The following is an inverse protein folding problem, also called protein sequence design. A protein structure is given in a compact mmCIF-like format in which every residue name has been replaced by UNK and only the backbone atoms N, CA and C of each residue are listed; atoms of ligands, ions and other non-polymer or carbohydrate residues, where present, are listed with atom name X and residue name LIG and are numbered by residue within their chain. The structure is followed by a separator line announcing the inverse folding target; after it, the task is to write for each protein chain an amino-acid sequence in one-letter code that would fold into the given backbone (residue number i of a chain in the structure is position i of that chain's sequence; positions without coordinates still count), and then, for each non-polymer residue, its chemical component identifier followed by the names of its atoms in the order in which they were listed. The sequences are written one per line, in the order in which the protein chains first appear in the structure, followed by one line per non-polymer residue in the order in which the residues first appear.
data_IF_983579924585
#
_entry.id   IF_983579924585
#
_cell.length_a   1.000
_cell.length_b   1.000
_cell.length_c   1.000
_cell.angle_alpha   90.00
_cell.angle_beta   90.00
_cell.angle_gamma   90.00
#
_symmetry.space_group_name_H-M   'P 1'
#
loop_
_entity.id
_entity.type
_entity.pdbx_description
1 polymer ?
#
# COMPACT_ATOMS: atom_id res chain seq x y z
N UNK A 1 25.33 25.76 66.94
CA UNK A 1 25.06 24.51 67.90
C UNK A 1 23.37 23.97 68.11
N UNK A 2 23.21 23.34 67.74
CA UNK A 2 21.88 22.81 67.88
C UNK A 2 21.10 22.78 66.28
N UNK A 3 21.03 21.71 65.80
CA UNK A 3 20.40 20.79 64.97
C UNK A 3 18.67 20.46 65.48
N UNK A 4 17.87 20.66 64.56
CA UNK A 4 16.65 19.88 65.13
C UNK A 4 15.71 19.81 63.66
N UNK A 5 15.61 18.32 63.46
CA UNK A 5 15.23 17.59 62.37
C UNK A 5 13.31 18.12 62.49
N UNK A 6 12.44 17.94 61.49
CA UNK A 6 10.92 17.44 61.06
C UNK A 6 10.43 18.33 60.44
N UNK A 7 9.78 17.71 59.08
CA UNK A 7 8.51 17.81 58.20
C UNK A 7 7.32 17.68 59.17
N UNK A 8 6.22 17.98 58.71
CA UNK A 8 5.94 18.11 57.07
C UNK A 8 4.52 19.00 57.11
N UNK A 9 4.16 19.70 56.15
CA UNK A 9 3.04 20.40 55.58
C UNK A 9 2.76 20.43 53.96
N UNK A 10 2.10 20.45 53.90
CA UNK A 10 0.88 20.37 52.19
C UNK A 10 0.59 21.86 52.73
N UNK A 11 0.83 23.11 51.91
CA UNK A 11 0.39 24.29 51.45
C UNK A 11 -0.17 24.77 49.89
N UNK A 12 -1.78 24.23 50.14
CA UNK A 12 -2.12 25.22 48.86
C UNK A 12 -2.01 26.33 48.38
N UNK A 13 -1.31 27.00 47.64
CA UNK A 13 -1.43 28.25 47.12
C UNK A 13 -2.47 28.62 45.94
N UNK A 14 -3.36 29.08 46.16
CA UNK A 14 -4.39 29.65 45.21
C UNK A 14 -3.86 31.21 44.79
N UNK A 15 -3.68 31.12 43.13
CA UNK A 15 -3.43 32.20 42.59
C UNK A 15 -4.22 32.46 41.47
N UNK A 16 -5.33 33.55 41.83
CA UNK A 16 -5.74 34.52 40.94
C UNK A 16 -5.94 34.14 39.24
N UNK A 17 -7.51 34.36 39.55
CA UNK A 17 -8.14 34.64 38.25
C UNK A 17 -8.56 36.40 37.80
N UNK A 18 -7.40 36.53 36.45
CA UNK A 18 -7.15 37.44 35.91
C UNK A 18 -8.89 37.38 34.82
N UNK A 19 -9.86 38.34 34.99
CA UNK A 19 -11.01 38.53 33.89
C UNK A 19 -10.44 39.35 32.95
N UNK A 20 -10.04 38.91 31.80
CA UNK A 20 -10.25 39.65 30.61
C UNK A 20 -11.28 40.04 29.65
N UNK A 21 -12.14 40.69 29.50
CA UNK A 21 -12.93 41.23 28.88
C UNK A 21 -12.55 40.53 27.23
N UNK A 22 -13.34 39.22 27.23
CA UNK A 22 -13.09 38.83 25.61
C UNK A 22 -14.40 39.61 25.00
N UNK A 23 -14.49 40.59 24.15
CA UNK A 23 -15.28 41.11 23.08
C UNK A 23 -15.40 40.02 22.30
N UNK A 24 -16.82 38.89 22.17
CA UNK A 24 -17.17 38.00 21.62
C UNK A 24 -17.66 38.31 19.87
N UNK A 25 -16.57 38.14 19.18
CA UNK A 25 -16.52 38.45 17.90
C UNK A 25 -17.10 36.96 17.43
N UNK A 26 -18.49 37.04 16.68
CA UNK A 26 -19.33 36.20 15.99
C UNK A 26 -18.09 35.69 14.87
N UNK A 27 -17.72 35.03 14.66
CA UNK A 27 -17.17 34.31 13.71
C UNK A 27 -18.19 33.36 13.15
N UNK A 28 -18.80 33.61 12.06
CA UNK A 28 -19.84 32.74 11.13
C UNK A 28 -18.92 31.55 10.87
N UNK A 29 -18.50 30.66 12.10
CA UNK A 29 -18.21 29.07 11.49
C UNK A 29 -19.30 28.63 10.46
N UNK A 30 -18.96 28.40 9.17
CA UNK A 30 -19.50 27.93 8.39
C UNK A 30 -18.56 26.49 8.50
N UNK A 31 -19.39 25.56 9.27
CA UNK A 31 -18.67 24.26 9.53
C UNK A 31 -19.32 23.43 8.05
N UNK A 32 -18.45 23.89 6.84
CA UNK A 32 -18.29 22.93 6.15
C UNK A 32 -17.22 21.61 6.66
N UNK A 33 -18.43 20.62 7.17
CA UNK A 33 -17.88 19.53 7.22
C UNK A 33 -18.04 18.66 5.62
N UNK A 34 -16.67 18.65 5.02
CA UNK A 34 -16.36 18.18 4.04
C UNK A 34 -16.62 16.74 4.08
N UNK A 35 -18.01 16.25 3.35
CA UNK A 35 -18.52 15.35 3.31
C UNK A 35 -17.15 14.21 2.75
N UNK A 36 -16.18 13.87 3.59
CA UNK A 36 -15.36 12.80 2.81
C UNK A 36 -16.17 12.00 2.32
N UNK A 37 -16.42 11.60 0.32
CA UNK A 37 -16.74 10.34 -0.27
C UNK A 37 -16.56 9.19 0.75
N UNK A 38 -17.38 8.43 0.83
CA UNK A 38 -17.51 7.00 1.39
C UNK A 38 -16.27 6.16 0.66
N UNK A 39 -15.91 6.09 -0.45
CA UNK A 39 -15.29 5.72 -1.52
C UNK A 39 -13.64 6.20 -1.28
N UNK A 40 -13.17 7.57 -0.71
CA UNK A 40 -11.81 8.30 -0.25
C UNK A 40 -11.86 7.44 0.65
N UNK A 41 -10.05 7.16 0.33
CA UNK A 41 -9.04 6.42 1.38
C UNK A 41 -7.68 6.96 1.58
N UNK A 42 -7.16 6.96 2.79
CA UNK A 42 -5.69 7.18 3.25
C UNK A 42 -4.61 6.12 2.76
N UNK A 43 -3.61 6.02 1.70
CA UNK A 43 -2.74 5.18 1.71
C UNK A 43 -1.23 5.71 2.34
N UNK A 44 0.17 5.32 1.90
CA UNK A 44 1.24 5.45 2.44
C UNK A 44 1.99 5.12 1.30
N UNK A 45 2.77 6.46 0.82
CA UNK A 45 3.99 6.34 -0.30
C UNK A 45 5.27 6.09 0.42
N UNK A 46 5.62 4.45 0.03
CA UNK A 46 6.82 4.15 1.12
C UNK A 46 7.94 3.75 0.11
N UNK A 47 9.23 4.06 0.60
CA UNK A 47 10.50 3.97 0.77
C UNK A 47 10.94 3.78 1.89
N UNK A 48 11.28 4.01 2.85
CA UNK A 48 10.45 4.75 3.96
C UNK A 48 9.29 5.62 3.57
N UNK A 49 8.69 6.16 4.84
CA UNK A 49 7.83 7.31 4.69
C UNK A 49 8.68 8.22 3.75
N UNK A 50 7.73 8.98 2.99
CA UNK A 50 8.17 9.94 1.76
C UNK A 50 6.88 11.17 2.38
N UNK A 51 8.07 12.50 2.95
CA UNK A 51 7.47 13.45 3.11
C UNK A 51 7.13 14.15 1.93
N UNK A 52 6.26 15.05 1.68
CA UNK A 52 6.14 16.42 1.13
C UNK A 52 6.38 15.95 -0.60
N UNK A 53 6.10 14.70 -0.89
CA UNK A 53 6.24 14.37 -2.55
C UNK A 53 4.90 15.17 -2.90
N UNK A 54 4.72 15.36 -4.05
CA UNK A 54 3.66 16.00 -4.79
C UNK A 54 2.36 14.62 -5.23
N UNK A 55 1.32 14.49 -4.94
CA UNK A 55 0.30 13.75 -5.41
C UNK A 55 -0.90 14.04 -6.03
N UNK A 56 -1.10 13.20 -7.16
CA UNK A 56 -2.49 14.00 -8.07
C UNK A 56 -3.43 12.79 -8.12
N UNK A 57 -4.33 12.98 -8.69
CA UNK A 57 -5.69 11.51 -8.86
C UNK A 57 -6.92 12.63 -9.86
N UNK A 58 -8.21 11.89 -10.25
CA UNK A 58 -9.44 12.55 -10.79
C UNK A 58 -9.98 13.45 -9.37
N UNK A 59 -9.56 12.97 -8.37
CA UNK A 59 -10.59 13.40 -6.92
C UNK A 59 -9.71 14.24 -6.02
N UNK A 60 -8.65 13.84 -5.82
CA UNK A 60 -7.55 14.34 -4.83
C UNK A 60 -6.18 14.98 -5.56
N UNK A 61 -5.72 15.89 -4.70
CA UNK A 61 -4.31 16.67 -4.86
C UNK A 61 -3.82 16.54 -4.06
N UNK A 62 -2.76 16.74 -3.55
CA UNK A 62 -1.61 16.76 -2.61
C UNK A 62 -0.28 16.99 -2.22
N UNK A 63 -0.03 16.78 -0.76
CA UNK A 63 1.45 16.35 -0.84
C UNK A 63 1.72 14.99 0.38
N UNK A 64 2.28 14.42 0.50
CA UNK A 64 2.33 13.56 1.48
C UNK A 64 2.60 14.13 2.65
N UNK A 65 2.43 13.60 3.93
CA UNK A 65 2.44 14.13 4.68
C UNK A 65 3.73 13.27 5.67
N UNK A 66 3.96 13.78 7.39
CA UNK A 66 5.91 13.16 6.92
C UNK A 66 5.85 11.69 7.42
N UNK A 67 4.19 11.15 7.45
CA UNK A 67 4.27 9.63 7.48
C UNK A 67 3.95 8.98 6.71
N UNK A 68 4.07 9.76 5.05
CA UNK A 68 4.01 8.86 3.87
C UNK A 68 2.51 9.53 3.09
N UNK A 69 1.32 9.77 4.06
CA UNK A 69 0.44 9.22 3.91
C UNK A 69 -0.35 10.32 2.93
N UNK A 70 -1.03 10.25 2.10
CA UNK A 70 -1.92 10.35 0.74
C UNK A 70 -2.80 10.11 0.71
N UNK A 71 -4.09 10.71 0.12
CA UNK A 71 -5.53 10.82 -0.13
C UNK A 71 -5.53 10.14 -1.22
N UNK A 72 -6.66 9.31 -1.61
CA UNK A 72 -6.80 8.29 -2.86
C UNK A 72 -8.81 8.28 -2.84
N UNK A 73 -8.95 8.06 -3.87
CA UNK A 73 -10.08 7.13 -4.19
C UNK A 73 -10.45 6.44 -4.66
N UNK A 74 -10.90 5.11 -4.05
CA UNK A 74 -11.12 3.66 -4.79
C UNK A 74 -11.27 3.76 -6.25
N UNK A 75 -10.49 2.61 -7.00
CA UNK A 75 -10.33 2.49 -8.48
C UNK A 75 -9.43 3.60 -9.18
N UNK A 76 -9.09 5.00 -8.69
CA UNK A 76 -8.49 5.57 -9.26
C UNK A 76 -7.35 5.48 -8.95
N UNK A 77 -6.29 5.80 -9.96
CA UNK A 77 -4.80 5.99 -10.24
C UNK A 77 -4.42 7.52 -9.57
N UNK A 78 -3.28 7.47 -8.82
CA UNK A 78 -2.60 8.59 -8.08
C UNK A 78 -1.05 8.05 -8.46
N UNK A 79 -0.73 9.82 -9.24
CA UNK A 79 0.71 9.60 -10.01
C UNK A 79 1.27 10.53 -8.64
N UNK A 80 2.22 10.24 -8.64
CA UNK A 80 3.67 10.89 -8.10
C UNK A 80 4.68 12.00 -8.75
N UNK A 81 4.83 12.68 -7.74
CA UNK A 81 5.89 13.90 -8.81
C UNK A 81 6.52 14.60 -7.71
N UNK A 82 7.84 15.08 -8.11
CA UNK A 82 8.48 16.27 -7.30
C UNK A 82 8.59 17.35 -8.15
N UNK A 83 7.37 18.68 -8.21
CA UNK A 83 7.77 19.38 -9.55
C UNK A 83 7.17 18.54 -10.68
N UNK A 84 7.85 19.01 -11.91
CA UNK A 84 7.58 18.31 -12.93
C UNK A 84 8.77 16.69 -12.98
N UNK A 85 9.22 16.63 -12.27
CA UNK A 85 9.82 14.97 -12.31
C UNK A 85 8.57 13.84 -11.77
N UNK A 86 7.83 13.65 -12.75
CA UNK A 86 7.05 12.57 -12.67
C UNK A 86 7.71 11.22 -12.14
N UNK A 87 7.33 10.82 -10.71
CA UNK A 87 7.83 9.24 -10.17
C UNK A 87 7.49 8.17 -10.78
N UNK A 88 6.07 8.32 -11.16
CA UNK A 88 5.32 7.30 -11.52
C UNK A 88 3.90 7.17 -11.06
N UNK A 89 3.08 6.32 -11.54
CA UNK A 89 1.46 6.49 -10.95
C UNK A 89 0.99 4.59 -11.16
N UNK A 90 0.41 4.68 -9.86
CA UNK A 90 -0.40 3.41 -9.48
C UNK A 90 -1.27 3.40 -9.01
N UNK A 91 -2.59 2.34 -8.92
CA UNK A 91 -3.89 2.25 -8.39
C UNK A 91 -3.83 2.94 -7.01
N UNK A 92 -4.20 3.73 -6.68
CA UNK A 92 -4.14 4.03 -5.11
C UNK A 92 -4.62 2.94 -4.12
N UNK A 93 -3.90 2.49 -3.23
CA UNK A 93 -4.32 1.27 -2.41
C UNK A 93 -3.88 2.05 -0.70
N UNK A 94 -3.35 0.73 0.46
CA UNK A 94 -2.83 1.51 1.47
C UNK A 94 -1.66 1.46 1.19
N UNK A 95 -0.76 0.77 1.11
CA UNK A 95 0.41 1.18 0.86
C UNK A 95 0.90 1.01 -1.03
N UNK A 96 1.90 2.18 -0.95
CA UNK A 96 2.12 2.47 -2.95
C UNK A 96 3.46 2.43 -2.29
N UNK A 97 4.51 1.65 -3.43
CA UNK A 97 6.12 1.96 -3.29
C UNK A 97 6.55 2.04 -4.84
N UNK A 98 7.82 2.14 -4.72
CA UNK A 98 8.24 2.53 -6.31
C UNK A 98 8.47 1.38 -6.83
N UNK A 99 8.11 0.01 -6.40
CA UNK A 99 7.67 -0.93 -7.17
C UNK A 99 6.42 -0.56 -7.92
N UNK A 100 5.04 -0.27 -7.32
CA UNK A 100 4.09 -0.36 -7.90
C UNK A 100 3.91 0.81 -9.30
N UNK A 101 5.01 1.96 -8.77
CA UNK A 101 4.86 3.12 -9.60
C UNK A 101 5.61 2.83 -10.85
N UNK A 102 6.33 1.45 -11.10
CA UNK A 102 6.92 0.93 -11.80
C UNK A 102 6.73 -0.08 -12.85
N UNK A 103 5.50 0.51 -13.68
CA UNK A 103 5.02 -1.05 -14.61
C UNK A 103 5.81 -1.91 -15.19
N UNK A 104 5.83 -3.14 -15.03
CA UNK A 104 6.31 -4.38 -15.63
C UNK A 104 8.08 -4.28 -15.07
N UNK A 105 8.00 -3.61 -14.12
CA UNK A 105 9.56 -4.64 -13.09
C UNK A 105 8.83 -5.36 -12.35
N UNK A 106 9.48 -6.53 -12.48
CA UNK A 106 9.70 -7.92 -12.28
C UNK A 106 10.11 -8.31 -10.94
N UNK A 107 10.53 -7.28 -10.45
CA UNK A 107 11.32 -7.64 -9.12
C UNK A 107 12.17 -6.05 -8.62
N UNK A 108 12.60 -6.38 -7.31
CA UNK A 108 13.20 -5.26 -6.65
C UNK A 108 14.97 -4.64 -7.62
N UNK A 109 15.17 -5.53 -8.10
CA UNK A 109 16.41 -5.83 -8.84
C UNK A 109 16.15 -4.88 -10.22
N UNK A 110 14.74 -4.97 -10.74
CA UNK A 110 14.95 -4.32 -12.28
C UNK A 110 15.29 -2.67 -12.35
N UNK A 111 16.13 -2.45 -13.07
CA UNK A 111 17.46 -1.04 -13.32
C UNK A 111 15.70 0.19 -12.94
N UNK A 112 14.65 0.04 -13.58
CA UNK A 112 13.70 1.10 -13.11
C UNK A 112 13.44 1.45 -11.76
N UNK A 113 13.33 0.62 -11.27
CA UNK A 113 12.62 0.52 -9.33
C UNK A 113 14.18 0.54 -8.37
N UNK A 114 15.56 0.20 -8.82
CA UNK A 114 17.02 1.07 -8.50
C UNK A 114 17.21 2.22 -8.88
N UNK A 115 16.34 3.04 -10.11
CA UNK A 115 16.94 4.13 -10.19
C UNK A 115 16.11 5.03 -9.67
N UNK A 116 14.88 4.84 -9.63
CA UNK A 116 13.38 5.42 -8.77
C UNK A 116 13.55 5.40 -6.95
N UNK A 117 14.20 4.32 -6.27
CA UNK A 117 14.84 4.29 -4.82
C UNK A 117 16.19 5.17 -4.70
N UNK A 118 17.15 4.77 -5.82
CA UNK A 118 18.07 5.75 -6.00
C UNK A 118 18.00 7.13 -5.55
N UNK A 119 17.14 7.54 -6.86
CA UNK A 119 16.95 8.56 -7.00
C UNK A 119 16.43 9.88 -5.43
N UNK A 120 15.06 9.06 -5.43
CA UNK A 120 14.39 8.95 -4.28
C UNK A 120 15.67 9.38 -2.60
N UNK A 121 15.99 8.25 -2.50
CA UNK A 121 17.07 8.18 -0.96
C UNK A 121 18.29 9.14 -1.39
N UNK A 122 18.54 9.34 -2.11
CA UNK A 122 19.59 10.22 -2.35
C UNK A 122 19.01 11.60 -2.39
N UNK A 123 17.90 12.12 -2.61
CA UNK A 123 17.33 13.49 -1.85
C UNK A 123 16.88 13.96 -0.93
N UNK A 124 16.97 12.42 -0.04
CA UNK A 124 16.63 12.46 1.68
C UNK A 124 17.75 13.80 2.25
N UNK A 125 16.65 14.85 2.77
CA UNK A 125 17.13 16.36 2.80
C UNK A 125 18.37 16.09 4.44
N UNK A 126 18.23 15.17 5.12
CA UNK A 126 19.12 14.37 6.55
C UNK A 126 20.40 13.27 5.81
N UNK A 127 19.75 13.06 5.51
CA UNK A 127 20.58 11.71 4.35
C UNK A 127 20.73 10.36 5.45
N UNK A 128 19.15 10.20 6.55
CA UNK A 128 19.18 9.38 6.97
C UNK A 128 17.48 8.45 6.78
N UNK A 129 17.60 8.09 5.60
CA UNK A 129 16.37 7.25 4.95
C UNK A 129 15.85 6.12 6.50
N UNK A 130 16.00 6.20 7.44
CA UNK A 130 15.71 5.20 8.45
C UNK A 130 14.48 5.74 9.48
N UNK A 131 14.71 7.69 9.10
CA UNK A 131 13.53 8.04 10.22
C UNK A 131 12.65 8.80 8.99
N UNK A 132 12.44 8.46 7.59
CA UNK A 132 11.69 8.59 6.51
C UNK A 132 12.63 9.40 5.51
N UNK A 133 11.82 9.74 4.34
CA UNK A 133 12.82 10.89 3.22
C UNK A 133 12.02 12.18 3.05
N UNK A 134 12.74 13.02 3.49
CA UNK A 134 12.05 14.51 3.42
C UNK A 134 12.62 15.28 2.56
N UNK A 135 11.61 15.50 1.26
CA UNK A 135 11.69 16.26 0.50
C UNK A 135 11.67 17.37 0.51
N UNK A 136 12.36 18.24 0.01
CA UNK A 136 12.85 19.85 0.34
C UNK A 136 11.82 20.75 -0.40
N UNK A 137 11.47 21.87 -0.57
CA UNK A 137 10.59 23.09 -1.40
C UNK A 137 11.52 23.25 -2.55
N UNK A 138 12.60 23.55 -2.24
CA UNK A 138 13.85 23.77 -2.72
C UNK A 138 13.90 23.06 -4.25
N UNK A 139 13.90 20.94 -3.70
CA UNK A 139 13.70 20.59 -4.58
C UNK A 139 12.73 20.12 -5.65
N UNK A 140 11.60 20.81 -5.42
CA UNK A 140 10.39 20.90 -6.47
C UNK A 140 10.49 22.11 -7.07
N UNK A 141 11.49 23.13 -6.34
CA UNK A 141 11.58 24.55 -7.29
C UNK A 141 12.53 24.29 -8.55
N UNK A 142 13.64 23.33 -8.23
CA UNK A 142 14.92 22.87 -8.90
C UNK A 142 13.78 21.88 -10.29
N UNK A 143 13.15 21.12 -9.84
CA UNK A 143 12.52 20.36 -10.36
C UNK A 143 11.91 20.43 -11.93
N UNK A 144 11.31 21.96 -11.96
CA UNK A 144 10.53 22.49 -13.00
C UNK A 144 11.10 22.62 -14.01
N UNK A 145 10.69 21.87 -15.38
CA UNK A 145 11.49 21.55 -16.43
C UNK A 145 12.13 20.89 -16.14
N UNK A 146 12.30 19.70 -15.59
CA UNK A 146 13.36 18.67 -15.31
C UNK A 146 13.03 17.42 -15.82
N UNK A 147 13.60 16.69 -16.95
CA UNK A 147 12.88 15.49 -16.77
C UNK A 147 13.62 14.43 -16.81
N UNK A 148 13.33 13.55 -16.28
CA UNK A 148 14.07 12.08 -15.32
C UNK A 148 13.49 11.38 -15.87
N UNK A 149 14.30 10.35 -16.95
CA UNK A 149 13.65 8.91 -17.47
C UNK A 149 14.39 7.53 -16.40
N UNK A 150 13.31 7.25 -15.77
CA UNK A 150 13.33 6.62 -14.87
C UNK A 150 13.76 4.86 -15.64
N UNK A 151 13.50 4.75 -16.85
CA UNK A 151 13.46 3.43 -17.82
C UNK A 151 14.38 3.48 -18.33
N UNK A 152 15.93 3.31 -17.86
CA UNK A 152 16.97 3.40 -18.71
C UNK A 152 17.68 2.00 -17.55
N UNK A 153 18.90 1.53 -18.57
CA UNK A 153 19.77 0.52 -17.72
C UNK A 153 20.48 1.47 -16.40
N UNK A 154 20.71 0.84 -15.49
CA UNK A 154 21.21 1.79 -13.64
C UNK A 154 22.51 2.73 -14.21
N UNK A 155 23.50 1.85 -15.04
CA UNK A 155 24.77 2.80 -15.29
C UNK A 155 24.69 4.00 -16.02
N UNK A 156 23.45 3.75 -17.35
CA UNK A 156 23.47 5.25 -17.81
C UNK A 156 22.38 6.09 -17.22
N UNK A 157 21.42 5.61 -16.18
CA UNK A 157 21.07 6.49 -15.20
C UNK A 157 21.89 7.56 -14.37
N UNK A 158 23.02 6.82 -13.84
CA UNK A 158 24.18 7.53 -12.76
C UNK A 158 24.97 8.55 -13.95
N UNK A 159 24.87 8.46 -15.31
CA UNK A 159 25.51 8.93 -16.03
C UNK A 159 24.72 10.00 -17.07
N UNK A 160 23.11 10.02 -16.79
CA UNK A 160 22.51 10.57 -17.43
C UNK A 160 22.34 12.53 -16.79
N UNK A 161 22.90 13.28 -17.40
CA UNK A 161 23.10 14.92 -17.68
C UNK A 161 21.83 15.24 -16.49
N UNK A 162 20.58 15.17 -16.91
CA UNK A 162 20.20 15.82 -15.77
C UNK A 162 19.48 15.00 -14.88
N UNK A 163 19.80 13.88 -14.54
CA UNK A 163 19.80 13.53 -12.96
C UNK A 163 21.53 13.85 -12.37
N UNK A 164 22.00 14.05 -12.83
CA UNK A 164 23.39 14.45 -12.17
C UNK A 164 23.25 15.90 -11.73
N UNK A 165 23.32 16.62 -13.00
CA UNK A 165 22.85 18.04 -12.64
C UNK A 165 21.51 18.33 -11.69
N UNK A 166 20.83 17.68 -11.53
CA UNK A 166 19.41 17.86 -10.74
C UNK A 166 20.04 17.21 -9.16
N UNK A 167 20.67 16.24 -9.37
CA UNK A 167 21.33 15.72 -7.85
C UNK A 167 22.54 16.59 -7.13
N UNK A 168 23.13 17.14 -8.54
CA UNK A 168 24.08 18.06 -7.63
C UNK A 168 23.47 18.95 -7.21
N UNK A 169 22.18 19.76 -7.61
CA UNK A 169 21.94 21.18 -7.17
C UNK A 169 20.43 20.93 -6.29
N UNK A 170 20.36 19.70 -6.14
CA UNK A 170 19.45 19.26 -5.14
C UNK A 170 20.07 18.85 -3.57
N UNK A 171 20.79 18.57 -3.82
CA UNK A 171 21.35 17.43 -2.74
C UNK A 171 23.10 18.09 -2.16
N UNK A 172 23.11 17.80 -0.77
CA UNK A 172 24.16 18.15 -0.03
C UNK A 172 25.82 17.56 -0.76
N UNK A 173 25.68 16.07 -1.06
CA UNK A 173 26.42 15.22 -1.56
C UNK A 173 27.06 15.36 -2.91
N UNK A 174 26.28 15.81 -3.90
CA UNK A 174 26.13 15.94 -4.79
C UNK A 174 26.55 14.48 -5.75
N UNK A 175 25.93 13.29 -5.07
CA UNK A 175 26.60 12.29 -5.70
C UNK A 175 24.55 11.48 -5.38
N UNK A 176 24.63 10.43 -6.08
CA UNK A 176 23.58 9.52 -6.57
C UNK A 176 24.03 9.05 -5.72
N UNK A 177 22.87 7.93 -4.71
CA UNK A 177 23.11 7.23 -3.81
C UNK A 177 23.52 6.35 -4.54
N UNK A 178 24.77 4.85 -4.40
CA UNK A 178 24.92 3.70 -4.86
C UNK A 178 23.64 2.63 -4.60
N UNK A 179 23.64 1.91 -5.96
CA UNK A 179 22.38 1.03 -5.96
C UNK A 179 22.59 -0.08 -5.04
N UNK A 180 23.28 -0.82 -4.34
CA UNK A 180 23.22 -1.85 -3.54
C UNK A 180 23.07 -1.22 -2.39
N UNK A 181 22.95 0.16 -1.71
CA UNK A 181 22.80 0.61 -0.56
C UNK A 181 21.21 0.99 -0.90
N UNK A 182 21.08 1.53 -2.23
CA UNK A 182 19.47 1.84 -2.23
C UNK A 182 18.65 0.93 -2.14
N UNK A 183 18.88 -0.24 -2.61
CA UNK A 183 18.49 -1.29 -2.97
C UNK A 183 18.00 -2.07 -1.50
N UNK A 184 19.37 -2.22 -0.32
CA UNK A 184 19.21 -2.74 0.94
C UNK A 184 18.30 -1.81 1.37
N UNK A 185 18.46 -0.70 1.77
CA UNK A 185 17.31 0.10 2.28
C UNK A 185 15.94 -0.65 2.34
N UNK A 186 15.22 -0.27 0.84
CA UNK A 186 14.49 -0.51 0.58
C UNK A 186 13.83 -1.71 0.17
N UNK A 187 14.89 -3.04 0.42
CA UNK A 187 14.52 -4.24 0.95
C UNK A 187 14.12 -4.31 2.57
N UNK A 188 14.58 -3.85 2.99
CA UNK A 188 14.08 -3.52 4.85
C UNK A 188 12.90 -3.08 4.98
N UNK A 189 12.60 -2.18 4.42
CA UNK A 189 11.67 -1.54 3.89
C UNK A 189 9.74 -2.12 3.85
N UNK A 190 10.19 -2.74 2.84
CA UNK A 190 9.16 -3.44 1.45
C UNK A 190 8.75 -4.62 2.83
N UNK A 191 9.96 -5.48 3.09
CA UNK A 191 9.82 -6.69 3.94
C UNK A 191 8.52 -6.48 5.75
N UNK A 192 9.05 -4.97 5.87
CA UNK A 192 8.08 -4.24 7.15
C UNK A 192 6.72 -3.70 6.65
N UNK A 193 6.46 -3.60 5.27
CA UNK A 193 5.30 -2.48 5.33
C UNK A 193 4.46 -2.83 4.00
N UNK A 194 5.27 -4.29 3.37
CA UNK A 194 4.49 -4.60 2.00
C UNK A 194 4.07 -6.35 1.97
N UNK A 195 3.25 -6.31 1.17
CA UNK A 195 2.53 -7.63 0.13
C UNK A 195 3.95 -7.82 -0.54
N UNK A 196 4.79 -8.38 -0.04
CA UNK A 196 6.39 -9.08 -0.80
C UNK A 196 5.98 -10.78 -1.17
N UNK A 197 6.17 -10.72 -1.98
CA UNK A 197 6.48 -12.49 -2.27
C UNK A 197 7.38 -13.12 -1.54
N UNK A 198 6.61 -13.83 -0.40
CA UNK A 198 7.62 -14.72 0.95
C UNK A 198 8.77 -15.41 0.04
N UNK A 199 8.35 -15.77 -1.05
CA UNK A 199 9.83 -16.45 -1.56
C UNK A 199 9.22 -15.99 -3.10
N UNK A 200 9.59 -15.26 -3.85
CA UNK A 200 9.05 -15.25 -5.35
C UNK A 200 9.19 -16.31 -6.33
N UNK A 201 10.29 -16.78 -5.54
CA UNK A 201 10.25 -18.49 -6.44
C UNK A 201 9.76 -19.69 -5.71
N UNK A 202 8.58 -19.11 -5.11
CA UNK A 202 7.78 -20.20 -4.60
C UNK A 202 5.92 -20.14 -4.71
N UNK A 203 5.96 -18.95 -5.16
CA UNK A 203 4.71 -18.47 -5.31
C UNK A 203 3.84 -18.12 -4.22
N UNK A 204 4.33 -17.65 -3.37
CA UNK A 204 3.67 -16.81 -2.06
C UNK A 204 4.14 -16.10 -1.59
N UNK A 205 2.98 -15.21 -1.20
CA UNK A 205 2.75 -13.69 -1.43
C UNK A 205 2.01 -13.54 0.02
N UNK A 206 2.63 -12.87 0.60
CA UNK A 206 2.19 -12.10 2.21
C UNK A 206 1.12 -10.78 2.00
N UNK A 207 -0.03 -11.03 3.17
CA UNK A 207 -0.94 -9.99 3.29
C UNK A 207 -0.55 -9.38 4.31
N UNK A 208 -0.40 -7.64 4.60
CA UNK A 208 -0.63 -6.87 5.31
C UNK A 208 -1.36 -6.05 5.27
N UNK A 209 -2.55 -5.73 6.54
CA UNK A 209 -3.43 -5.05 5.79
C UNK A 209 -4.07 -4.46 7.12
N UNK A 210 -4.86 -3.38 7.56
CA UNK A 210 -5.33 -2.87 8.48
C UNK A 210 -6.83 -2.61 7.71
N UNK A 211 -7.80 -3.63 8.50
CA UNK A 211 -9.41 -3.33 7.94
C UNK A 211 -9.81 -2.60 9.43
N UNK A 212 -10.34 -1.29 8.44
CA UNK A 212 -11.25 -0.61 9.16
C UNK A 212 -12.82 -1.30 9.98
N UNK A 213 -12.73 -1.11 11.14
CA UNK A 213 -14.25 -1.74 12.13
C UNK A 213 -15.69 -0.67 11.52
N UNK A 214 -15.00 0.54 11.20
CA UNK A 214 -15.89 1.58 11.00
C UNK A 214 -16.78 1.30 9.90
N UNK A 215 -15.95 1.06 8.39
CA UNK A 215 -16.19 1.33 7.48
C UNK A 215 -17.88 0.49 7.14
N UNK A 216 -18.43 0.71 6.61
CA UNK A 216 -19.68 0.18 5.98
C UNK A 216 -19.86 -1.09 5.75
N UNK A 217 -20.87 -1.92 5.52
CA UNK A 217 -21.16 -2.70 4.54
C UNK A 217 -21.22 -2.54 3.52
N UNK A 218 -19.98 -2.45 2.01
CA UNK A 218 -20.60 -2.21 0.68
C UNK A 218 -21.37 -2.31 0.37
N UNK A 219 -22.10 -1.09 -0.43
CA UNK A 219 -23.20 -0.91 -0.55
C UNK A 219 -24.34 -1.87 -1.61
N UNK A 220 -24.72 -3.06 -1.00
CA UNK A 220 -25.38 -3.86 -1.96
C UNK A 220 -26.34 -4.91 -0.61
N UNK A 221 -26.35 -3.76 0.64
CA UNK A 221 -27.72 -3.86 1.58
C UNK A 221 -29.09 -3.18 0.82
N UNK A 222 -28.64 -2.62 -0.50
CA UNK A 222 -29.93 -1.98 -1.02
C UNK A 222 -30.24 -2.36 -2.56
N UNK A 223 -30.25 -3.39 -3.35
CA UNK A 223 -30.65 -3.44 -4.24
C UNK A 223 -30.38 -5.28 -4.74
N UNK A 224 -29.49 -6.11 -4.10
CA UNK A 224 -29.36 -7.25 -4.57
C UNK A 224 -28.58 -7.73 -5.20
N UNK A 225 -27.04 -6.85 -5.63
CA UNK A 225 -26.12 -7.38 -6.20
C UNK A 225 -25.32 -7.92 -5.20
N UNK A 226 -24.17 -9.18 -6.11
CA UNK A 226 -23.26 -9.87 -6.04
C UNK A 226 -21.86 -8.88 -5.89
N UNK A 227 -20.96 -8.74 -5.16
CA UNK A 227 -19.72 -8.57 -5.33
C UNK A 227 -19.02 -8.14 -6.96
N UNK A 228 -18.33 -7.30 -7.40
CA UNK A 228 -17.81 -7.14 -9.16
C UNK A 228 -16.67 -5.68 -8.99
N UNK A 229 -16.03 -6.71 -9.31
CA UNK A 229 -14.63 -5.57 -9.53
C UNK A 229 -14.98 -4.51 -10.59
N UNK A 230 -15.52 -4.25 -11.11
CA UNK A 230 -16.04 -2.97 -12.30
C UNK A 230 -16.90 -2.54 -11.93
N UNK A 231 -17.58 -2.85 -10.05
CA UNK A 231 -18.44 -1.55 -9.48
C UNK A 231 -17.55 -1.61 -8.22
N UNK A 232 -16.81 -0.01 -8.19
CA UNK A 232 -16.06 0.29 -6.90
C UNK A 232 -16.83 0.89 -5.40
N UNK A 233 -18.44 0.42 -5.61
CA UNK A 233 -19.11 0.42 -4.47
C UNK A 233 -19.33 -1.43 -3.72
N UNK A 234 -18.99 -2.13 -4.58
CA UNK A 234 -18.95 -3.42 -4.03
C UNK A 234 -18.14 -3.83 -3.12
N UNK A 235 -17.10 -3.04 -2.77
CA UNK A 235 -15.66 -3.48 -2.34
C UNK A 235 -15.55 -2.40 -1.07
N UNK A 236 -14.73 -2.40 -0.15
CA UNK A 236 -13.92 -1.39 0.56
C UNK A 236 -13.06 -1.16 0.62
N UNK A 237 -11.64 -1.73 0.03
CA UNK A 237 -10.38 -1.90 -0.45
C UNK A 237 -10.36 -2.55 -1.44
N UNK A 238 -8.98 -2.33 -2.02
CA UNK A 238 -8.16 -3.34 -3.36
C UNK A 238 -7.01 -3.21 -2.87
N UNK A 239 -6.59 -4.14 -3.39
CA UNK A 239 -4.63 -4.64 -3.29
C UNK A 239 -4.29 -4.84 -4.76
N UNK A 240 -3.13 -4.69 -5.11
CA UNK A 240 -2.82 -5.55 -6.16
C UNK A 240 -0.87 -5.75 -5.95
N UNK A 241 -0.36 -7.17 -6.72
CA UNK A 241 0.61 -7.40 -6.29
C UNK A 241 0.91 -8.07 -7.58
N UNK A 242 2.24 -8.33 -8.05
CA UNK A 242 2.69 -9.03 -9.24
C UNK A 242 2.84 -10.38 -9.23
N UNK A 243 2.92 -11.44 -9.98
CA UNK A 243 3.05 -12.83 -10.03
C UNK A 243 3.48 -13.27 -11.50
N UNK A 244 4.32 -13.69 -11.13
CA UNK A 244 5.19 -14.66 -12.36
C UNK A 244 5.03 -15.89 -12.80
N UNK A 245 4.63 -15.83 -14.03
CA UNK A 245 4.38 -17.04 -14.65
C UNK A 245 5.80 -18.05 -14.33
N UNK A 246 5.60 -19.10 -14.87
CA UNK A 246 6.71 -19.94 -15.01
C UNK A 246 8.02 -19.76 -16.03
N UNK A 247 7.67 -19.07 -16.79
CA UNK A 247 8.43 -18.44 -17.89
C UNK A 247 8.99 -16.83 -17.37
N UNK A 248 8.79 -16.29 -16.35
CA UNK A 248 9.03 -14.87 -15.66
C UNK A 248 8.10 -13.90 -15.79
N UNK A 249 7.25 -14.22 -16.91
CA UNK A 249 6.36 -13.23 -17.65
C UNK A 249 5.65 -12.69 -15.83
N UNK A 250 5.22 -11.26 -16.07
CA UNK A 250 4.44 -10.75 -14.63
C UNK A 250 2.95 -10.79 -15.11
N UNK A 251 2.20 -11.25 -14.14
CA UNK A 251 0.78 -11.17 -14.26
C UNK A 251 0.35 -10.21 -12.87
N UNK A 252 -0.72 -9.45 -13.03
CA UNK A 252 -1.45 -8.64 -12.21
C UNK A 252 -2.41 -9.29 -11.04
N UNK A 253 -2.20 -9.77 -9.49
CA UNK A 253 -3.48 -10.35 -9.03
C UNK A 253 -3.87 -8.96 -8.28
N UNK A 254 -5.45 -8.77 -8.62
CA UNK A 254 -5.64 -7.86 -7.65
C UNK A 254 -7.04 -8.55 -6.84
N UNK A 255 -6.75 -7.69 -5.81
CA UNK A 255 -7.34 -8.35 -4.53
C UNK A 255 -8.31 -7.15 -3.73
N UNK A 256 -9.87 -7.69 -3.41
CA UNK A 256 -10.95 -6.96 -3.49
C UNK A 256 -11.43 -7.33 -2.28
N UNK A 257 -11.38 -6.21 -0.77
CA UNK A 257 -11.83 -6.60 0.75
C UNK A 257 -13.73 -6.07 1.25
N UNK A 258 -14.00 -6.85 0.85
CA UNK A 258 -15.77 -6.72 1.20
C UNK A 258 -15.85 -7.35 2.58
N UNK A 259 -16.40 -6.15 3.49
CA UNK A 259 -16.93 -6.07 4.47
C UNK A 259 -18.44 -6.76 4.68
N UNK A 260 -18.19 -8.38 5.45
CA UNK A 260 -19.48 -8.71 5.18
C UNK A 260 -20.77 -8.51 6.51
N UNK A 261 -21.74 -8.79 6.09
CA UNK A 261 -22.84 -8.56 7.43
C UNK A 261 -23.02 -8.86 8.64
N UNK A 262 -22.85 -8.76 9.68
CA UNK A 262 -23.04 -9.79 10.74
C UNK A 262 -24.40 -10.90 10.35
N UNK A 263 -23.79 -12.23 10.26
CA UNK A 263 -24.58 -13.18 10.17
C UNK A 263 -24.76 -13.69 11.25
N UNK A 264 -26.29 -13.71 12.41
CA UNK A 264 -26.03 -14.27 13.88
C UNK A 264 -26.69 -15.68 13.18
N UNK A 265 -27.09 -16.30 12.57
CA UNK A 265 -27.37 -17.55 11.87
C UNK A 265 -26.39 -18.54 11.78
N UNK A 266 -25.16 -18.20 11.09
CA UNK A 266 -24.11 -19.16 10.90
C UNK A 266 -23.44 -19.41 12.32
N UNK A 267 -23.54 -20.81 12.75
CA UNK A 267 -22.20 -21.04 13.95
C UNK A 267 -21.15 -20.72 13.84
N UNK A 268 -20.47 -20.69 12.93
CA UNK A 268 -19.00 -20.16 13.04
C UNK A 268 -18.95 -18.50 13.03
N UNK A 269 -19.89 -17.92 13.44
CA UNK A 269 -20.04 -16.18 14.43
C UNK A 269 -20.09 -16.08 15.62
N UNK A 270 -20.24 -17.03 16.37
CA UNK A 270 -20.37 -16.89 17.68
C UNK A 270 -18.69 -16.67 18.20
N UNK A 271 -18.42 -15.50 18.80
CA UNK A 271 -16.98 -14.39 19.04
C UNK A 271 -16.66 -14.10 18.05
N UNK A 272 -17.13 -14.24 16.59
CA UNK A 272 -16.06 -13.79 15.77
C UNK A 272 -16.89 -12.46 14.75
N UNK A 273 -17.31 -11.73 15.56
CA UNK A 273 -18.32 -10.28 14.64
C UNK A 273 -18.02 -10.00 13.45
N UNK A 274 -16.70 -10.00 13.54
CA UNK A 274 -15.71 -9.13 12.16
C UNK A 274 -15.71 -10.40 11.21
N UNK A 275 -16.36 -9.99 9.88
CA UNK A 275 -16.16 -10.99 8.71
C UNK A 275 -16.00 -10.49 7.71
N UNK A 276 -14.86 -10.68 6.93
CA UNK A 276 -14.51 -10.06 5.33
C UNK A 276 -14.16 -10.76 4.55
N UNK A 277 -14.68 -10.68 3.17
CA UNK A 277 -14.72 -11.47 1.78
C UNK A 277 -13.28 -10.90 0.92
N UNK A 278 -12.58 -12.03 0.98
CA UNK A 278 -11.65 -11.22 0.11
C UNK A 278 -11.72 -12.02 -1.63
N UNK A 279 -12.28 -11.40 -2.52
CA UNK A 279 -12.33 -11.69 -3.19
C UNK A 279 -10.40 -11.88 -4.76
N UNK A 280 -10.22 -12.34 -5.12
CA UNK A 280 -9.04 -12.45 -5.67
C UNK A 280 -9.36 -12.76 -7.77
N UNK A 281 -8.56 -11.85 -8.26
CA UNK A 281 -9.14 -12.00 -9.93
C UNK A 281 -7.43 -11.71 -10.46
N UNK A 282 -6.94 -12.28 -11.54
CA UNK A 282 -5.66 -12.73 -12.22
C UNK A 282 -5.87 -11.48 -13.53
N UNK A 283 -4.92 -10.70 -13.60
CA UNK A 283 -4.86 -9.68 -14.55
C UNK A 283 -6.02 -8.97 -14.95
N UNK A 284 -6.92 -8.47 -16.01
CA UNK A 284 -7.77 -8.26 -16.24
C UNK A 284 -9.32 -9.02 -15.93
N UNK A 285 -9.35 -9.14 -14.91
CA UNK A 285 -10.76 -9.93 -14.55
C UNK A 285 -11.12 -11.27 -14.70
N UNK A 286 -9.63 -11.97 -14.89
CA UNK A 286 -9.55 -13.64 -14.93
C UNK A 286 -9.91 -14.02 -13.33
N UNK A 287 -11.11 -15.17 -13.41
CA UNK A 287 -11.80 -15.71 -12.39
C UNK A 287 -10.90 -16.89 -12.12
N UNK A 288 -10.53 -16.90 -10.62
CA UNK A 288 -9.24 -17.93 -10.15
C UNK A 288 -10.08 -19.12 -9.14
N UNK A 289 -11.42 -18.85 -8.89
CA UNK A 289 -11.83 -19.91 -8.15
C UNK A 289 -12.38 -20.92 -8.33
N UNK A 290 -13.23 -21.77 -7.73
CA UNK A 290 -13.65 -22.93 -8.18
C UNK A 290 -12.37 -24.04 -8.51
N UNK A 291 -12.88 -25.24 -8.60
CA UNK A 291 -12.24 -26.73 -8.63
C UNK A 291 -12.70 -27.30 -10.39
N UNK A 292 -12.92 -26.39 -11.23
CA UNK A 292 -13.45 -26.49 -12.60
C UNK A 292 -12.69 -25.65 -13.23
N UNK A 293 -11.51 -26.31 -14.01
CA UNK A 293 -10.57 -26.06 -14.75
C UNK A 293 -10.67 -25.02 -16.42
N UNK A 294 -12.24 -25.54 -16.90
CA UNK A 294 -12.67 -25.31 -17.98
C UNK A 294 -13.30 -24.27 -17.60
N UNK A 295 -14.67 -24.00 -16.37
CA UNK A 295 -15.33 -22.80 -15.86
C UNK A 295 -14.86 -22.40 -14.48
N UNK A 296 -13.55 -21.67 -14.62
CA UNK A 296 -13.41 -20.69 -13.19
C UNK A 296 -13.96 -20.13 -12.61
N UNK A 297 -14.64 -19.91 -11.00
CA UNK A 297 -15.19 -19.37 -10.35
C UNK A 297 -14.45 -17.89 -9.79
N UNK A 298 -15.39 -17.00 -9.54
CA UNK A 298 -14.66 -15.79 -8.70
C UNK A 298 -14.15 -16.63 -7.41
N UNK A 299 -12.62 -16.56 -7.04
CA UNK A 299 -12.44 -16.85 -5.66
C UNK A 299 -13.12 -15.74 -4.32
N UNK A 300 -13.69 -16.71 -3.61
CA UNK A 300 -13.69 -16.03 -2.27
C UNK A 300 -13.37 -16.59 -1.21
N UNK A 301 -12.87 -15.95 -0.42
CA UNK A 301 -11.95 -16.59 0.85
C UNK A 301 -12.94 -15.33 1.72
N UNK A 302 -13.53 -16.45 3.22
CA UNK A 302 -13.99 -15.70 4.39
C UNK A 302 -12.72 -15.31 5.22
N UNK A 303 -13.05 -14.36 6.02
CA UNK A 303 -11.71 -14.44 6.96
C UNK A 303 -12.54 -13.75 8.33
N UNK A 304 -12.70 -13.97 9.09
CA UNK A 304 -13.11 -13.96 10.43
C UNK A 304 -12.21 -13.61 11.32
N UNK A 305 -12.32 -12.50 12.14
CA UNK A 305 -11.96 -12.23 13.15
C UNK A 305 -12.58 -12.17 14.24
N UNK A 306 -11.77 -12.17 15.61
CA UNK A 306 -12.53 -11.85 17.38
C UNK A 306 -12.60 -10.68 17.44
N UNK A 307 -12.99 -10.47 18.75
CA UNK A 307 -12.87 -9.45 19.26
C UNK A 307 -11.96 -7.84 19.56
N UNK A 308 -10.90 -9.50 19.72
CA UNK A 308 -9.19 -8.86 19.74
C UNK A 308 -8.97 -8.47 18.48
N UNK A 309 -8.98 -8.55 17.48
CA UNK A 309 -8.88 -8.02 16.03
C UNK A 309 -7.81 -9.33 15.24
N UNK A 310 -7.76 -10.33 16.42
CA UNK A 310 -7.15 -11.52 15.44
C UNK A 310 -7.70 -12.16 14.32
N UNK A 311 -7.15 -12.56 13.52
CA UNK A 311 -7.31 -14.05 12.52
C UNK A 311 -8.11 -15.17 13.27
N UNK A 312 -9.08 -15.38 12.98
CA UNK A 312 -9.33 -16.62 13.43
C UNK A 312 -10.13 -17.55 11.91
N UNK A 313 -9.19 -17.53 11.49
CA UNK A 313 -9.11 -17.98 9.57
C UNK A 313 -7.88 -18.92 9.60
N UNK A 314 -8.26 -19.40 8.40
CA UNK A 314 -7.03 -20.27 7.95
C UNK A 314 -5.85 -18.85 7.68
N UNK A 315 -4.67 -18.50 8.01
CA UNK A 315 -4.02 -18.08 7.56
C UNK A 315 -3.30 -17.75 6.02
N UNK A 316 -3.48 -18.83 5.29
CA UNK A 316 -3.28 -19.36 4.50
C UNK A 316 -4.41 -19.56 3.04
N UNK A 317 -4.47 -19.11 2.21
CA UNK A 317 -5.03 -19.14 1.15
C UNK A 317 -4.52 -19.28 -0.54
N UNK A 318 -4.95 -20.60 -0.76
CA UNK A 318 -4.48 -21.12 -2.29
C UNK A 318 -5.53 -20.69 -3.09
N UNK A 319 -4.99 -20.15 -4.50
CA UNK A 319 -5.54 -19.96 -5.58
C UNK A 319 -4.77 -21.11 -6.51
N UNK A 320 -5.50 -21.77 -6.93
CA UNK A 320 -5.19 -23.26 -7.63
C UNK A 320 -5.81 -22.98 -9.37
N UNK A 321 -7.19 -22.01 -9.60
CA UNK A 321 -7.72 -22.61 -10.73
C UNK A 321 -7.30 -21.06 -11.72
N UNK A 322 -6.42 -20.76 -11.86
CA UNK A 322 -6.03 -19.72 -13.32
C UNK A 322 -5.06 -20.16 -14.19
N UNK A 323 -5.48 -19.76 -15.70
CA UNK A 323 -4.37 -20.04 -16.15
C UNK A 323 -3.55 -18.59 -17.02
N UNK A 324 -2.09 -18.67 -16.77
CA UNK A 324 -1.76 -17.59 -17.24
C UNK A 324 -2.18 -17.18 -18.92
N UNK A 325 -2.18 -15.69 -18.86
CA UNK A 325 -2.24 -15.46 -20.10
C UNK A 325 -0.83 -15.08 -21.31
N UNK A 326 -0.41 -15.92 -22.35
CA UNK A 326 0.90 -15.83 -23.03
C UNK A 326 0.55 -15.26 -24.31
N UNK A 327 1.16 -14.81 -25.25
CA UNK A 327 1.54 -14.40 -26.51
C UNK A 327 1.00 -15.58 -27.19
N UNK A 328 0.18 -15.65 -28.70
CA UNK A 328 -0.20 -16.77 -29.40
C UNK A 328 0.89 -17.20 -30.39
N UNK A 329 2.15 -16.59 -30.57
CA UNK A 329 3.41 -16.64 -31.23
C UNK A 329 4.72 -17.47 -30.32
N UNK A 330 4.39 -17.43 -29.07
CA UNK A 330 4.95 -18.27 -28.12
C UNK A 330 4.98 -20.01 -28.36
N UNK A 331 5.71 -20.83 -28.75
CA UNK A 331 5.38 -22.14 -28.73
C UNK A 331 5.57 -22.99 -27.66
N UNK A 332 6.02 -22.38 -26.98
CA UNK A 332 6.04 -22.98 -25.57
C UNK A 332 4.84 -22.03 -24.10
N UNK A 333 3.70 -22.75 -23.40
CA UNK A 333 2.54 -22.36 -22.65
C UNK A 333 3.64 -22.25 -21.40
N UNK A 334 3.60 -21.26 -20.33
CA UNK A 334 3.73 -21.21 -18.94
C UNK A 334 2.95 -22.47 -18.42
N UNK A 335 3.05 -23.19 -17.23
CA UNK A 335 2.83 -24.21 -16.28
C UNK A 335 1.19 -23.40 -15.78
N UNK A 336 0.33 -24.67 -16.18
CA UNK A 336 -1.39 -24.33 -15.86
C UNK A 336 -1.76 -24.48 -14.58
N UNK A 337 -3.14 -24.68 -14.25
CA UNK A 337 -3.31 -24.55 -12.64
C UNK A 337 -3.23 -25.92 -12.46
N UNK A 338 -3.32 -26.11 -11.27
CA UNK A 338 -3.46 -27.80 -10.84
C UNK A 338 -3.92 -27.44 -9.37
N UNK A 339 -5.89 -28.04 -10.21
CA UNK A 339 -6.53 -27.54 -9.21
C UNK A 339 -7.25 -28.90 -7.61
N UNK A 340 -6.75 -30.16 -8.23
CA UNK A 340 -6.40 -31.00 -7.80
C UNK A 340 -5.41 -31.18 -6.54
N UNK A 341 -4.38 -30.30 -6.86
CA UNK A 341 -3.31 -30.12 -6.03
C UNK A 341 -3.45 -29.08 -5.15
N UNK A 342 -4.14 -28.44 -3.87
CA UNK A 342 -3.66 -27.03 -3.41
C UNK A 342 -2.57 -26.82 -2.88
N UNK A 343 -1.42 -27.89 -3.59
CA UNK A 343 0.05 -27.52 -2.90
C UNK A 343 1.21 -26.84 -3.95
N UNK A 344 1.50 -25.46 -3.03
CA UNK A 344 2.24 -24.82 -4.14
C UNK A 344 4.18 -25.29 -3.72
N UNK A 345 4.76 -25.59 -4.94
CA UNK A 345 5.71 -26.45 -4.88
C UNK A 345 7.09 -25.31 -5.19
N UNK A 346 8.58 -25.92 -4.93
CA UNK A 346 9.61 -24.55 -4.86
C UNK A 346 10.59 -25.80 -5.53
N UNK A 347 10.91 -25.75 -7.04
CA UNK A 347 10.67 -25.01 -8.23
C UNK A 347 8.95 -24.98 -8.32
N UNK A 348 7.82 -24.04 -8.95
CA UNK A 348 6.79 -24.29 -8.98
C UNK A 348 6.47 -25.31 -10.34
N UNK A 349 5.47 -25.98 -9.77
CA UNK A 349 4.98 -27.02 -10.85
C UNK A 349 3.29 -27.04 -11.15
N UNK A 350 3.11 -26.10 -11.09
CA UNK A 350 1.33 -25.27 -11.64
C UNK A 350 1.77 -23.52 -11.53
N UNK A 351 0.93 -23.19 -11.96
CA UNK A 351 0.34 -21.91 -11.74
C UNK A 351 0.15 -21.65 -10.25
N UNK A 352 -0.02 -22.77 -9.73
CA UNK A 352 -0.99 -22.18 -8.34
C UNK A 352 0.14 -21.00 -7.68
N UNK A 353 -0.95 -20.46 -6.92
CA UNK A 353 0.09 -19.43 -5.95
C UNK A 353 -0.36 -19.50 -4.74
N UNK A 354 0.26 -18.61 -3.09
CA UNK A 354 -0.58 -18.91 -2.19
C UNK A 354 -0.45 -17.16 -1.25
N UNK A 355 -1.59 -17.11 -0.80
CA UNK A 355 -1.77 -15.48 -0.07
C UNK A 355 -1.75 -16.04 1.17
N UNK A 356 -0.53 -15.74 2.29
CA UNK A 356 -0.57 -15.45 3.37
C UNK A 356 -1.13 -13.97 3.77
N UNK A 357 -2.40 -13.97 4.88
CA UNK A 357 -2.70 -13.15 5.42
C UNK A 357 -3.02 -13.11 6.94
N UNK A 358 -1.93 -14.19 7.36
CA UNK A 358 -1.77 -14.15 9.16
C UNK A 358 -1.24 -12.92 9.40
N UNK A 359 -1.25 -11.49 9.14
CA UNK A 359 -0.88 -10.01 9.09
C UNK A 359 -1.97 -9.36 8.59
N UNK A 360 -3.07 -9.99 8.28
CA UNK A 360 -4.15 -9.32 8.37
C UNK A 360 -4.79 -9.35 9.15
N UNK A 361 -4.88 -7.70 10.25
CA UNK A 361 -5.15 -7.19 11.45
C UNK A 361 -6.89 -6.76 11.14
N UNK A 362 -7.35 -6.70 11.84
CA UNK A 362 -8.58 -5.77 12.54
C UNK A 362 -8.80 -5.02 13.34
N UNK A 363 -8.69 -3.37 13.45
CA UNK A 363 -8.42 -2.61 14.81
C UNK A 363 -7.87 -1.06 14.26
N UNK A 364 -8.17 -0.43 15.08
CA UNK A 364 -7.51 1.08 14.99
C UNK A 364 -6.95 1.33 13.83
N UNK A 365 -6.91 2.66 13.15
CA UNK A 365 -6.01 3.17 12.29
C UNK A 365 -4.44 3.10 13.00
N UNK A 366 -3.26 2.74 12.20
CA UNK A 366 -1.94 3.68 12.62
C UNK A 366 -2.31 4.97 13.03
N UNK A 367 -2.43 5.90 14.00
CA UNK A 367 -2.98 7.60 14.28
C UNK A 367 -1.74 7.97 13.78
#
# INVERSE_FOLDING_TARGET
MFDLKGGPAIKIILILIIYAFISGCSSDDSDSSASISPLDREGIFIDSPLMNVEYSSSSHEGRTNVNGAFLYRIGEKVTFSIGDIVLGSALGQEVVSPFELTPGADSVAHPSIINLIRFLQSLDSDGDVTNGISITNEMHTLANGVLINFHQLADEFSEDPAVVEYIADSTASNLLLDATTATGNFTTVIDEYRLVPLAASKNQYKVVRNLDPRLEVPFTANNGKAFSSADTLSYNYTDSFLLNDSFGFPHTVNMYWVKEPLDLTDPLTEGLPNSWSLYVEVDEGQKVGGTDIDDPTDARFILRFDTDGNLATAETLVVSNWTPLYSADDSSRPLGPDVDHEVVNDPPTSSNFMIDVADVRFGESVE
#
